data_IF_698358268464
#
_entry.id   IF_698358268464
#
_cell.length_a   1.000
_cell.length_b   1.000
_cell.length_c   1.000
_cell.angle_alpha   90.00
_cell.angle_beta   90.00
_cell.angle_gamma   90.00
#
_symmetry.space_group_name_H-M   'P 1'
#
loop_
_entity.id
_entity.type
_entity.pdbx_description
1 polymer ?
#
# COMPACT_ATOMS: atom_id res chain seq x y z
N UNK A 1 4.43 10.32 5.89
CA UNK A 1 4.66 9.63 4.63
C UNK A 1 4.54 10.21 3.31
N UNK A 2 4.86 11.15 2.14
CA UNK A 2 4.60 11.02 1.08
C UNK A 2 5.25 10.88 0.13
N UNK A 3 5.07 10.16 -0.70
CA UNK A 3 5.21 9.21 -2.12
C UNK A 3 3.97 9.93 -3.11
N UNK A 4 5.02 9.26 -4.21
CA UNK A 4 4.47 9.60 -5.74
C UNK A 4 3.67 7.93 -5.66
N UNK A 5 2.70 7.16 -6.27
CA UNK A 5 1.98 6.31 -6.17
C UNK A 5 2.32 5.55 -7.20
N UNK A 6 3.47 6.09 -8.61
CA UNK A 6 3.92 5.33 -9.21
C UNK A 6 5.50 6.03 -9.05
N UNK A 7 6.78 5.56 -10.22
CA UNK A 7 7.55 5.65 -10.44
C UNK A 7 7.70 6.48 -11.95
N UNK A 8 9.02 7.27 -12.36
CA UNK A 8 8.84 7.61 -13.94
C UNK A 8 8.85 6.26 -14.79
N UNK A 9 8.75 5.26 -14.32
CA UNK A 9 8.76 3.98 -15.13
C UNK A 9 7.44 3.73 -15.35
N UNK A 10 6.16 4.08 -14.80
CA UNK A 10 5.34 3.51 -14.58
C UNK A 10 5.36 2.58 -13.58
N UNK A 11 6.17 1.92 -12.76
CA UNK A 11 6.00 1.07 -11.65
C UNK A 11 5.53 1.43 -10.14
N UNK A 12 4.54 1.04 -9.77
CA UNK A 12 3.70 1.40 -8.34
C UNK A 12 4.97 1.14 -7.03
N UNK A 13 4.92 1.93 -6.61
CA UNK A 13 5.44 2.51 -5.25
C UNK A 13 4.62 1.57 -3.91
N UNK A 14 3.47 1.60 -4.30
CA UNK A 14 3.13 0.35 -3.29
C UNK A 14 2.88 -0.90 -3.81
N UNK A 15 3.36 -1.75 -3.24
CA UNK A 15 3.96 -3.52 -3.17
C UNK A 15 3.26 -4.00 -1.87
N UNK A 16 2.36 -5.21 -2.45
CA UNK A 16 2.02 -6.42 -1.87
C UNK A 16 2.67 -6.77 -0.96
N UNK A 17 4.22 -6.82 -1.45
CA UNK A 17 5.34 -7.45 -0.70
C UNK A 17 6.73 -6.62 -0.81
N UNK A 18 7.34 -6.42 0.47
CA UNK A 18 8.72 -5.76 -0.13
C UNK A 18 9.69 -6.83 -1.03
N UNK A 19 10.73 -6.35 -2.06
CA UNK A 19 11.57 -6.87 -2.68
C UNK A 19 12.13 -7.78 -1.51
N UNK A 20 12.78 -8.31 -1.71
CA UNK A 20 13.88 -9.49 -0.99
C UNK A 20 15.02 -8.40 -1.04
N UNK A 21 15.61 -8.49 0.32
CA UNK A 21 16.77 -8.41 0.43
C UNK A 21 16.15 -6.26 0.58
N UNK A 22 14.81 -5.83 0.46
CA UNK A 22 14.34 -4.14 1.19
C UNK A 22 14.89 -3.85 2.22
N UNK A 23 15.63 -2.86 2.64
CA UNK A 23 16.11 -2.09 3.82
C UNK A 23 14.67 -1.54 4.14
N UNK A 24 13.98 -1.85 5.75
CA UNK A 24 12.63 -1.08 5.68
C UNK A 24 13.47 0.03 6.88
N UNK A 25 13.30 0.77 6.31
CA UNK A 25 13.57 2.69 6.95
C UNK A 25 12.30 2.73 7.86
N UNK A 26 11.02 2.67 7.70
CA UNK A 26 10.02 3.51 8.55
C UNK A 26 9.25 1.84 8.91
N UNK A 27 9.46 1.36 10.24
CA UNK A 27 8.93 0.41 10.63
C UNK A 27 6.98 0.77 10.71
N UNK A 28 6.17 -0.36 10.67
CA UNK A 28 4.93 -0.85 10.30
C UNK A 28 4.26 0.11 11.76
N UNK A 29 4.90 0.59 13.07
CA UNK A 29 4.26 1.13 13.83
C UNK A 29 4.49 2.77 14.22
N UNK A 30 5.82 3.04 13.21
CA UNK A 30 6.06 4.73 13.06
C UNK A 30 5.40 5.10 12.16
N UNK A 31 4.97 4.01 10.63
CA UNK A 31 3.64 4.88 9.88
C UNK A 31 2.41 4.68 10.12
N UNK A 32 1.83 6.42 10.01
CA UNK A 32 0.89 6.75 10.32
C UNK A 32 0.04 7.57 9.49
N UNK A 33 0.08 7.94 8.36
CA UNK A 33 -0.24 8.94 7.52
C UNK A 33 0.59 8.59 6.34
N UNK A 34 0.18 8.02 5.19
CA UNK A 34 0.55 7.82 3.22
C UNK A 34 0.26 8.57 2.95
N UNK A 35 0.36 9.42 2.05
CA UNK A 35 -0.26 10.73 1.16
C UNK A 35 0.79 10.13 -0.40
N UNK A 36 -0.27 9.98 -1.11
CA UNK A 36 -0.21 9.93 -2.44
C UNK A 36 -0.84 11.20 -3.07
N UNK A 37 -0.62 11.12 -4.84
CA UNK A 37 -1.95 12.17 -5.65
C UNK A 37 -3.00 11.60 -5.67
N UNK A 38 -3.38 9.99 -5.18
CA UNK A 38 -4.86 10.00 -5.57
C UNK A 38 -5.43 10.27 -3.63
N UNK A 39 -4.97 10.41 -2.46
CA UNK A 39 -5.37 10.74 -1.64
C UNK A 39 -4.32 10.41 -0.05
N UNK A 40 -4.92 10.04 0.68
CA UNK A 40 -4.57 10.11 2.46
C UNK A 40 -5.03 8.97 3.20
N UNK A 41 -3.77 7.91 3.38
CA UNK A 41 -4.21 6.63 3.90
C UNK A 41 -3.91 7.12 5.61
N UNK A 42 -4.84 7.10 6.24
CA UNK A 42 -4.30 6.64 7.82
C UNK A 42 -4.66 5.37 8.64
N UNK A 43 -3.49 5.41 9.03
CA UNK A 43 -3.07 3.52 8.99
C UNK A 43 -2.60 3.39 10.51
N UNK A 44 -2.72 4.92 11.29
CA UNK A 44 -3.04 4.79 12.99
C UNK A 44 -4.14 3.97 13.21
N UNK A 45 -3.96 2.33 14.40
CA UNK A 45 -4.84 2.16 15.03
C UNK A 45 -5.82 1.29 14.09
N UNK A 46 -5.10 0.89 12.68
CA UNK A 46 -5.78 0.42 11.56
C UNK A 46 -5.63 -1.54 12.25
N UNK A 47 -6.19 -2.67 11.74
CA UNK A 47 -5.63 -3.87 11.26
C UNK A 47 -4.85 -4.00 10.13
N UNK A 48 -4.04 -4.89 9.88
CA UNK A 48 -4.04 -5.38 8.27
C UNK A 48 -4.46 -5.35 7.29
N UNK A 49 -5.85 -5.97 7.33
CA UNK A 49 -6.64 -5.74 6.40
C UNK A 49 -6.90 -4.31 5.59
N UNK A 50 -7.55 -4.04 6.72
CA UNK A 50 -7.62 -2.45 6.68
C UNK A 50 -6.99 -1.97 6.03
N UNK A 51 -5.61 -1.86 6.69
CA UNK A 51 -4.06 -1.20 6.09
C UNK A 51 -4.31 -0.95 4.63
N UNK A 52 -4.28 -2.58 3.95
CA UNK A 52 -4.27 -3.20 2.61
C UNK A 52 -5.24 -2.35 1.72
N UNK A 53 -6.66 -2.43 2.29
CA UNK A 53 -7.50 -1.40 1.97
C UNK A 53 -7.18 0.29 1.67
N UNK A 54 -6.68 0.45 2.76
CA UNK A 54 -6.44 1.65 2.57
C UNK A 54 -5.25 2.63 1.67
N UNK A 55 -4.15 1.43 1.65
CA UNK A 55 -3.50 1.82 0.64
C UNK A 55 -3.78 1.70 -0.83
N UNK A 56 -4.68 0.68 -1.03
CA UNK A 56 -5.07 -0.11 -2.35
C UNK A 56 -6.10 1.33 -2.78
N UNK A 57 -6.49 1.81 -1.77
CA UNK A 57 -7.58 3.30 -2.59
C UNK A 57 -6.50 4.25 -2.81
N UNK A 58 -5.43 4.34 -2.46
CA UNK A 58 -4.50 5.47 -2.35
C UNK A 58 -3.20 4.76 -3.41
N UNK A 59 -3.94 4.09 -4.30
CA UNK A 59 -2.74 3.44 -5.32
C UNK A 59 -3.14 4.19 -6.43
N UNK A 60 -2.48 3.83 -7.82
CA UNK A 60 -2.96 4.38 -9.12
C UNK A 60 -3.73 3.11 -9.76
N UNK A 61 -5.15 4.37 -9.96
CA UNK A 61 -5.58 3.02 -10.71
C UNK A 61 -5.31 1.77 -11.39
N UNK A 62 -4.29 1.74 -12.42
CA UNK A 62 -3.87 0.80 -12.88
C UNK A 62 -3.55 -0.42 -11.98
N UNK A 63 -3.05 0.03 -11.15
CA UNK A 63 -2.67 -1.45 -10.43
C UNK A 63 -3.09 -1.57 -8.95
N UNK A 64 -4.56 -0.67 -9.02
CA UNK A 64 -5.42 -1.39 -7.70
C UNK A 64 -5.65 -2.55 -8.31
N UNK A 65 -6.48 -3.33 -9.28
CA UNK A 65 -6.54 -4.55 -9.83
C UNK A 65 -5.60 -5.44 -9.28
N UNK A 66 -4.79 -5.58 -9.50
CA UNK A 66 -3.37 -6.45 -9.44
C UNK A 66 -2.53 -6.49 -7.47
N UNK A 67 -3.17 -5.34 -6.97
CA UNK A 67 -2.89 -5.51 -5.50
C UNK A 67 -3.86 -6.01 -4.63
N UNK A 68 -5.34 -5.77 -4.80
CA UNK A 68 -6.52 -6.16 -4.70
C UNK A 68 -6.91 -7.65 -5.04
N UNK A 69 -6.40 -7.98 -6.08
CA UNK A 69 -6.14 -10.04 -6.03
C UNK A 69 -4.62 -10.10 -5.09
N UNK A 70 -3.61 -9.71 -4.97
CA UNK A 70 -2.47 -10.19 -4.38
C UNK A 70 -3.32 -9.95 -2.99
N UNK A 71 -3.99 -8.71 -2.38
CA UNK A 71 -4.43 -8.93 -0.91
C UNK A 71 -5.34 -9.92 -0.33
N UNK A 72 -5.79 -10.43 -1.50
CA UNK A 72 -7.13 -11.19 -1.61
C UNK A 72 -6.49 -12.92 -1.46
N UNK A 73 -5.06 -12.89 -2.12
CA UNK A 73 -4.41 -14.07 -2.02
C UNK A 73 -4.06 -14.52 -0.72
N UNK A 74 -3.43 -12.66 0.35
CA UNK A 74 -2.71 -12.85 1.02
C UNK A 74 -3.46 -13.08 2.23
N UNK A 75 -4.78 -12.89 2.50
CA UNK A 75 -5.60 -12.30 3.80
C UNK A 75 -6.78 -13.82 3.65
N UNK A 76 -6.62 -13.75 2.44
CA UNK A 76 -7.86 -14.86 2.13
C UNK A 76 -9.54 -14.57 2.45
N UNK A 77 -9.52 -13.01 2.75
CA UNK A 77 -10.77 -13.00 3.22
C UNK A 77 -10.96 -11.23 2.51
N UNK A 78 -11.69 -11.23 1.57
CA UNK A 78 -12.20 -9.79 1.07
C UNK A 78 -14.13 -9.70 1.78
N UNK A 79 -14.29 -9.14 2.49
CA UNK A 79 -15.53 -8.86 3.30
C UNK A 79 -15.52 -10.31 4.42
#
# INVERSE_FOLDING_TARGET
LVIPSQTSKGISRIVSTLKEGAGVTTSRAHVRYVVTEYGVANLFGKNYQQRAKLLIDIAHPDHREALERAAYKRFKSLY
#
